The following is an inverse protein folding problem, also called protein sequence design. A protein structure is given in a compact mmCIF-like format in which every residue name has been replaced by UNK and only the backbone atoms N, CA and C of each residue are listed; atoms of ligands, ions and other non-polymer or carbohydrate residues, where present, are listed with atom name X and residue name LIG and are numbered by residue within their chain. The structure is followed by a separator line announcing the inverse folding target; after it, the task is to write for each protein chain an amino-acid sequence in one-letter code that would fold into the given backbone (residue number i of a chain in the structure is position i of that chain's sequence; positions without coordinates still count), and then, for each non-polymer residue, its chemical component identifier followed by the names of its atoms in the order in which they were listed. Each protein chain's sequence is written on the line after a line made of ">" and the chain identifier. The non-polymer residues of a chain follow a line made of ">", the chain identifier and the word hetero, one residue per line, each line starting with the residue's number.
data_IF_123735543721
#
_entry.id   IF_123735543721
#
_cell.length_a   1.000
_cell.length_b   1.000
_cell.length_c   1.000
_cell.angle_alpha   90.00
_cell.angle_beta   90.00
_cell.angle_gamma   90.00
#
_symmetry.space_group_name_H-M   'P 1'
#
loop_
_entity.id
_entity.type
_entity.pdbx_description
1 polymer ?
#
# COMPACT_ATOMS: atom_id res chain seq x y z
N UNK A 1 -68.43 5.28 -36.91
CA UNK A 1 -67.88 6.27 -36.48
C UNK A 1 -66.05 6.02 -36.10
N UNK A 2 -65.41 5.96 -36.21
CA UNK A 2 -64.28 5.85 -35.92
C UNK A 2 -63.90 6.52 -34.39
N UNK A 3 -63.51 5.92 -33.13
CA UNK A 3 -63.10 6.23 -32.29
C UNK A 3 -61.38 5.87 -32.03
N UNK A 4 -60.50 6.47 -31.98
CA UNK A 4 -58.78 6.12 -32.00
C UNK A 4 -58.26 5.79 -30.53
N UNK A 5 -57.45 4.90 -30.28
CA UNK A 5 -56.57 4.95 -29.43
C UNK A 5 -56.64 5.25 -27.83
N UNK A 6 -55.90 4.05 -27.25
CA UNK A 6 -54.81 4.15 -26.22
C UNK A 6 -54.40 2.60 -25.96
N UNK A 7 -53.26 2.54 -26.46
CA UNK A 7 -52.38 1.21 -26.04
C UNK A 7 -51.47 1.48 -25.17
N UNK A 8 -50.91 0.88 -23.97
CA UNK A 8 -50.90 1.19 -22.61
C UNK A 8 -50.10 0.48 -22.53
N UNK A 9 -48.47 0.95 -22.97
CA UNK A 9 -47.48 -0.11 -23.37
C UNK A 9 -46.80 0.15 -22.31
N UNK A 10 -46.72 -0.66 -21.01
CA UNK A 10 -45.83 -0.50 -19.80
C UNK A 10 -44.26 -0.58 -19.71
N UNK A 11 -43.70 0.22 -20.27
CA UNK A 11 -42.44 -0.18 -20.21
C UNK A 11 -41.76 -0.15 -18.86
N UNK A 12 -41.40 -1.68 -18.18
CA UNK A 12 -40.76 -1.51 -16.97
C UNK A 12 -39.59 -1.37 -17.30
N UNK A 13 -39.32 -0.23 -17.11
CA UNK A 13 -37.30 -0.08 -16.87
C UNK A 13 -37.10 -0.47 -15.71
N UNK A 14 -36.69 -1.35 -16.03
CA UNK A 14 -35.45 -2.03 -14.97
C UNK A 14 -33.92 -1.24 -14.64
N UNK A 15 -34.51 -0.66 -13.35
CA UNK A 15 -33.63 -0.05 -12.32
C UNK A 15 -32.60 -1.46 -12.09
N UNK A 16 -31.48 -1.74 -12.49
CA UNK A 16 -30.15 -1.75 -12.48
C UNK A 16 -29.67 -1.04 -11.77
N UNK A 17 -30.06 -0.78 -10.16
CA UNK A 17 -28.85 -0.10 -9.55
C UNK A 17 -27.82 -0.77 -8.98
N UNK A 18 -26.68 -0.35 -9.93
CA UNK A 18 -25.36 -0.99 -9.66
C UNK A 18 -25.34 -0.21 -8.39
N UNK A 19 -24.75 -0.83 -7.00
CA UNK A 19 -24.67 -1.00 -6.16
C UNK A 19 -23.11 0.14 -6.42
N UNK A 20 -23.06 1.48 -5.63
CA UNK A 20 -22.06 2.31 -5.09
C UNK A 20 -20.93 1.79 -5.24
N UNK A 21 -19.88 1.80 -6.49
CA UNK A 21 -18.68 1.50 -6.58
C UNK A 21 -18.18 1.93 -4.94
N UNK A 22 -17.37 0.86 -3.67
CA UNK A 22 -17.34 1.31 -3.00
C UNK A 22 -15.46 1.90 -2.62
N UNK A 23 -15.34 2.47 -1.99
CA UNK A 23 -13.85 3.15 -1.67
C UNK A 23 -12.91 2.01 -2.01
N UNK A 24 -11.86 1.77 -2.96
CA UNK A 24 -10.83 1.08 -2.55
C UNK A 24 -9.44 1.44 -3.80
N UNK A 25 -8.69 1.10 -2.90
CA UNK A 25 -7.36 1.56 -3.60
C UNK A 25 -6.53 -0.08 -4.28
N UNK A 26 -5.59 0.32 -5.00
CA UNK A 26 -5.17 -1.12 -5.30
C UNK A 26 -2.88 -0.92 -4.99
N UNK A 27 -2.30 -2.04 -4.32
CA UNK A 27 -1.57 -2.20 -3.55
C UNK A 27 -0.48 -3.51 -4.14
N UNK A 28 0.43 -3.21 -4.99
CA UNK A 28 0.87 -4.22 -5.52
C UNK A 28 0.10 -5.75 -5.92
N UNK A 29 -0.82 -4.48 -6.92
CA UNK A 29 -1.78 -5.65 -7.11
C UNK A 29 -3.62 -6.30 -6.64
N UNK A 30 -2.89 -6.04 -5.44
CA UNK A 30 -3.93 -5.93 -4.44
C UNK A 30 -5.37 -5.17 -3.87
N UNK A 31 -6.52 -5.61 -3.91
CA UNK A 31 -7.37 -4.63 -4.13
C UNK A 31 -7.97 -4.39 -2.44
N UNK A 32 -7.89 -3.29 -1.75
CA UNK A 32 -8.18 -3.17 -0.85
C UNK A 32 -9.22 -1.84 -0.33
N UNK A 33 -9.91 -2.00 0.37
CA UNK A 33 -11.64 -1.67 0.66
C UNK A 33 -11.23 -0.69 1.70
N UNK A 34 -11.64 0.33 1.86
CA UNK A 34 -11.47 1.48 2.87
C UNK A 34 -12.43 0.36 3.89
N UNK A 35 -12.03 1.02 5.07
CA UNK A 35 -12.89 0.63 6.19
C UNK A 35 -14.16 2.42 6.28
N UNK A 36 -14.78 2.26 5.51
CA UNK A 36 -15.60 3.43 5.59
C UNK A 36 -16.57 4.09 6.97
N UNK A 37 -16.71 3.16 7.69
CA UNK A 37 -17.18 3.00 9.24
C UNK A 37 -16.06 3.39 10.15
N UNK A 38 -15.64 5.15 10.88
CA UNK A 38 -14.63 4.98 11.53
C UNK A 38 -14.90 4.71 13.08
N UNK A 39 -16.10 4.19 13.29
CA UNK A 39 -15.66 3.25 14.45
C UNK A 39 -15.06 1.99 14.57
N UNK A 40 -15.64 1.19 12.90
CA UNK A 40 -15.22 0.07 12.18
C UNK A 40 -13.03 -0.09 12.70
N UNK A 41 -12.62 1.71 12.01
CA UNK A 41 -11.61 1.92 11.43
C UNK A 41 -10.82 2.01 12.81
N UNK A 42 -11.50 2.55 14.59
CA UNK A 42 -10.54 2.61 15.41
C UNK A 42 -10.93 1.11 15.90
N UNK A 43 -11.38 0.32 15.26
CA UNK A 43 -11.54 -1.54 16.08
C UNK A 43 -10.19 -2.03 15.37
N UNK A 44 -10.33 -1.53 14.12
CA UNK A 44 -9.34 -2.66 13.24
C UNK A 44 -7.85 -2.14 13.42
N UNK A 45 -7.74 -0.88 13.41
CA UNK A 45 -6.31 -0.21 14.08
C UNK A 45 -6.32 -0.61 15.63
N UNK A 46 -6.89 -0.90 16.54
CA UNK A 46 -6.54 -1.25 17.98
C UNK A 46 -6.02 -2.64 18.01
N UNK A 47 -6.40 -3.66 16.99
CA UNK A 47 -6.19 -4.87 16.49
C UNK A 47 -5.00 -4.71 16.27
N UNK A 48 -5.02 -3.88 14.83
CA UNK A 48 -3.76 -4.12 14.12
C UNK A 48 -2.39 -3.92 14.89
N UNK A 49 -2.68 -3.03 16.20
CA UNK A 49 -1.45 -2.16 17.12
C UNK A 49 -1.60 -3.51 18.12
N UNK A 50 -2.24 -3.88 18.40
CA UNK A 50 -2.04 -4.99 19.41
C UNK A 50 -1.32 -6.21 18.75
N UNK A 51 -1.74 -6.61 17.36
CA UNK A 51 -0.46 -7.53 16.57
C UNK A 51 0.81 -6.87 16.39
N UNK A 52 0.90 -5.58 16.34
CA UNK A 52 2.17 -5.27 15.95
C UNK A 52 2.92 -5.14 17.27
N UNK A 53 2.00 -4.45 18.49
CA UNK A 53 2.63 -4.59 20.38
C UNK A 53 2.91 -5.86 20.29
N UNK A 54 2.46 -7.02 19.97
CA UNK A 54 2.84 -8.68 20.90
C UNK A 54 4.03 -9.09 19.44
N UNK A 55 4.10 -8.35 18.63
CA UNK A 55 5.36 -8.62 17.97
C UNK A 55 6.83 -8.16 17.98
N UNK A 56 6.32 -7.45 18.85
CA UNK A 56 7.96 -6.45 19.50
C UNK A 56 8.04 -5.22 18.34
N UNK A 57 6.93 -4.66 17.36
CA UNK A 57 7.31 -3.75 16.87
C UNK A 57 6.17 -2.70 17.85
N UNK A 58 7.16 -1.83 18.22
CA UNK A 58 7.18 -0.69 19.29
C UNK A 58 6.24 0.85 18.27
N UNK A 59 6.43 0.88 16.85
CA UNK A 59 5.77 1.77 16.12
C UNK A 59 3.98 1.45 15.71
N UNK A 60 3.64 2.69 15.78
CA UNK A 60 2.31 3.14 14.84
C UNK A 60 2.34 2.60 13.68
N UNK A 61 1.10 1.67 13.41
CA UNK A 61 1.37 1.52 12.14
C UNK A 61 1.02 2.32 11.21
N UNK A 62 1.54 2.21 9.60
CA UNK A 62 1.51 3.04 8.77
C UNK A 62 0.47 2.76 7.78
N UNK A 63 -1.10 3.79 7.55
CA UNK A 63 -2.14 3.48 7.00
C UNK A 63 -1.98 4.75 6.02
N UNK A 64 -3.09 4.26 5.05
CA UNK A 64 -3.99 5.18 3.99
C UNK A 64 -4.43 6.17 4.29
N UNK A 65 -4.14 7.29 4.23
CA UNK A 65 -5.16 8.48 4.85
C UNK A 65 -5.40 9.22 3.32
N UNK A 66 -6.60 9.22 2.81
CA UNK A 66 -7.30 9.85 1.29
C UNK A 66 -8.14 10.67 2.12
N UNK A 67 -7.58 12.12 1.70
CA UNK A 67 -8.60 13.56 1.56
C UNK A 67 -9.36 14.06 0.90
N UNK A 68 -10.53 15.06 0.88
CA UNK A 68 -11.88 15.04 -0.22
C UNK A 68 -10.99 15.57 -1.25
N UNK A 69 -9.76 16.78 -0.88
CA UNK A 69 -9.46 17.64 -2.18
C UNK A 69 -7.80 17.32 -1.98
N UNK A 70 -6.92 17.74 -2.84
CA UNK A 70 -5.62 18.36 -2.78
C UNK A 70 -5.31 18.95 -1.69
N UNK A 71 -3.78 18.78 -0.48
CA UNK A 71 -3.58 19.52 0.81
C UNK A 71 -2.36 20.69 -0.15
N UNK A 72 -2.74 21.66 0.42
CA UNK A 72 -1.72 22.74 0.46
C UNK A 72 -0.22 22.17 1.37
N UNK A 73 0.82 22.86 1.02
CA UNK A 73 1.95 22.77 2.04
C UNK A 73 1.51 23.28 3.28
N UNK A 74 0.60 24.52 3.25
CA UNK A 74 0.38 24.83 4.52
C UNK A 74 -0.82 23.70 5.59
N UNK A 75 -1.31 23.45 4.51
CA UNK A 75 -2.39 22.17 4.91
C UNK A 75 -1.57 20.92 5.62
N UNK A 76 -0.56 20.37 4.84
CA UNK A 76 0.34 19.57 4.72
C UNK A 76 1.11 19.65 6.43
N UNK A 77 1.41 20.89 6.59
CA UNK A 77 2.16 20.80 7.99
C UNK A 77 0.95 21.20 9.06
N UNK A 78 -0.11 21.64 9.03
CA UNK A 78 -0.73 21.79 10.10
C UNK A 78 -1.52 20.50 10.44
N UNK A 79 -1.23 19.11 9.72
CA UNK A 79 -2.44 18.04 9.85
C UNK A 79 -1.23 17.45 11.13
N UNK A 80 0.16 17.86 11.37
CA UNK A 80 0.63 17.22 12.44
C UNK A 80 0.41 17.62 13.88
N UNK A 81 -0.48 18.59 13.91
CA UNK A 81 -1.03 19.47 15.20
C UNK A 81 -2.50 18.64 15.55
N UNK A 82 -3.11 18.08 14.36
CA UNK A 82 -4.33 17.46 14.32
C UNK A 82 -4.22 15.80 14.75
N UNK A 83 -2.60 15.40 14.82
CA UNK A 83 -2.37 13.90 15.12
C UNK A 83 -1.86 13.16 13.66
N UNK A 84 -1.79 13.59 12.60
CA UNK A 84 -1.87 12.99 11.42
C UNK A 84 -0.09 13.80 10.93
N UNK A 85 0.56 12.71 10.87
CA UNK A 85 1.93 12.09 10.44
C UNK A 85 2.26 11.66 9.10
N UNK A 86 2.03 13.02 7.84
CA UNK A 86 2.17 12.69 7.10
C UNK A 86 3.97 11.76 6.36
N UNK A 87 4.07 10.37 5.76
CA UNK A 87 4.99 10.19 5.07
C UNK A 87 5.35 10.12 4.00
N UNK A 88 4.67 9.60 2.77
CA UNK A 88 4.81 10.09 1.44
C UNK A 88 3.71 10.10 0.65
N UNK A 89 3.54 10.83 -0.60
CA UNK A 89 2.45 10.58 -1.13
C UNK A 89 1.92 9.20 -1.75
N UNK A 90 0.78 8.65 -1.28
CA UNK A 90 0.35 7.66 -2.59
C UNK A 90 -0.32 7.97 -4.20
N UNK A 91 -1.20 8.23 -3.80
CA UNK A 91 -2.20 8.61 -4.83
C UNK A 91 -3.24 9.29 -4.75
N UNK A 92 -4.37 10.18 -5.75
CA UNK A 92 -5.52 10.44 -5.82
C UNK A 92 -5.58 10.93 -3.64
N UNK A 93 -5.23 11.80 -4.11
CA UNK A 93 -5.01 13.11 -2.60
C UNK A 93 -4.78 11.80 -1.23
N UNK A 94 -4.35 11.31 -0.93
CA UNK A 94 -3.96 9.92 -0.39
C UNK A 94 -2.50 10.12 0.22
N UNK A 95 -2.12 9.23 1.34
CA UNK A 95 -0.84 9.45 1.46
C UNK A 95 -0.67 8.57 2.38
N UNK A 96 0.21 8.04 2.51
CA UNK A 96 1.05 7.04 3.74
C UNK A 96 0.99 7.59 5.16
N UNK A 97 0.76 7.71 6.09
CA UNK A 97 0.78 8.67 7.01
C UNK A 97 0.63 7.73 8.42
N UNK A 98 1.03 8.33 9.66
CA UNK A 98 0.89 7.68 10.90
C UNK A 98 0.06 8.63 11.70
N UNK A 99 -1.14 8.01 12.49
CA UNK A 99 -1.91 8.82 13.08
C UNK A 99 -1.18 8.85 14.96
N UNK A 100 -1.47 9.83 15.56
CA UNK A 100 -1.39 9.86 17.06
C UNK A 100 -1.82 9.07 17.62
N UNK A 101 -1.38 8.28 19.25
CA UNK A 101 -2.22 8.00 20.06
C UNK A 101 -3.38 8.62 20.19
N UNK A 102 -4.73 8.53 20.50
CA UNK A 102 -6.15 9.54 20.51
C UNK A 102 -6.62 10.23 19.44
N UNK A 103 -6.01 10.18 18.45
CA UNK A 103 -6.06 10.71 17.01
C UNK A 103 -7.93 10.34 16.80
N UNK A 104 -8.02 9.27 16.40
CA UNK A 104 -9.59 8.81 16.37
C UNK A 104 -10.99 9.92 17.37
N UNK A 105 -10.65 10.27 18.60
CA UNK A 105 -11.36 10.49 19.82
C UNK A 105 -11.27 12.46 19.44
N UNK A 106 -10.24 12.55 19.14
CA UNK A 106 -9.88 13.90 18.46
C UNK A 106 -10.68 14.12 17.01
N UNK A 107 -10.69 13.38 16.48
CA UNK A 107 -11.45 13.81 15.07
C UNK A 107 -12.15 13.15 14.80
N UNK A 108 -12.96 12.46 15.29
CA UNK A 108 -14.57 12.06 14.89
C UNK A 108 -14.89 12.63 13.96
N UNK A 109 -15.22 13.89 14.10
CA UNK A 109 -15.52 14.70 13.23
C UNK A 109 -14.55 15.84 12.37
N UNK A 110 -13.68 15.07 11.77
CA UNK A 110 -12.47 15.66 10.72
C UNK A 110 -13.30 15.47 9.25
N UNK A 111 -14.22 16.42 9.01
CA UNK A 111 -14.77 16.65 7.56
C UNK A 111 -13.83 16.38 6.68
N UNK A 112 -12.42 16.26 6.73
CA UNK A 112 -11.38 16.48 5.25
C UNK A 112 -10.86 15.35 4.92
N UNK A 113 -10.85 14.53 5.67
CA UNK A 113 -10.66 13.03 5.60
C UNK A 113 -11.72 12.58 4.44
N UNK A 114 -11.58 12.14 3.56
CA UNK A 114 -12.27 11.36 2.74
C UNK A 114 -12.56 9.63 3.54
N UNK A 115 -11.59 9.18 3.40
CA UNK A 115 -11.70 7.78 3.81
C UNK A 115 -9.66 7.30 4.49
N UNK A 116 -9.74 6.40 4.96
CA UNK A 116 -8.68 6.17 5.72
C UNK A 116 -8.67 4.13 5.46
N UNK A 117 -7.31 3.95 4.68
CA UNK A 117 -6.83 2.71 4.40
C UNK A 117 -6.60 2.05 5.64
N UNK A 118 -6.68 0.29 6.44
CA UNK A 118 -5.59 -0.39 7.31
C UNK A 118 -4.59 -1.23 6.21
N UNK A 119 -3.58 -1.26 6.19
CA UNK A 119 -2.89 -2.00 5.33
C UNK A 119 -2.53 -2.96 6.27
N UNK A 120 -2.74 -4.43 5.67
CA UNK A 120 -1.87 -5.45 6.62
C UNK A 120 -1.28 -5.74 5.53
N UNK A 121 -0.09 -6.79 6.74
CA UNK A 121 1.18 -7.26 6.02
C UNK A 121 0.89 -8.09 4.71
N UNK A 122 0.01 -8.34 4.37
CA UNK A 122 -0.23 -9.42 3.23
C UNK A 122 -0.33 -8.19 1.74
N UNK A 123 -0.59 -7.25 2.08
CA UNK A 123 -1.29 -6.20 1.17
C UNK A 123 -0.09 -5.45 0.65
N UNK A 124 1.68 -5.47 1.54
CA UNK A 124 2.15 -5.26 1.11
C UNK A 124 3.40 -6.14 0.22
N UNK A 125 2.46 -7.17 -0.50
CA UNK A 125 3.56 -8.25 -1.22
C UNK A 125 2.85 -8.05 -2.49
N UNK A 126 3.49 -8.34 -3.64
CA UNK A 126 3.03 -7.84 -4.91
C UNK A 126 2.21 -10.11 -4.80
N UNK A 127 1.13 -9.32 -5.66
CA UNK A 127 -0.10 -10.60 -6.17
C UNK A 127 0.88 -11.71 -6.58
N UNK A 128 1.68 -11.24 -8.01
CA UNK A 128 2.12 -12.53 -8.43
C UNK A 128 3.32 -13.14 -7.35
N UNK A 129 3.90 -12.93 -5.97
CA UNK A 129 4.45 -13.53 -4.99
C UNK A 129 3.55 -13.80 -4.43
N UNK A 130 2.33 -13.86 -3.84
CA UNK A 130 1.23 -14.26 -3.48
C UNK A 130 0.70 -15.75 -3.75
N UNK A 131 0.44 -15.33 -5.17
CA UNK A 131 -0.05 -16.41 -6.12
C UNK A 131 0.93 -17.49 -7.04
N UNK A 132 2.40 -17.03 -6.12
CA UNK A 132 3.16 -18.32 -6.76
C UNK A 132 3.44 -18.67 -8.27
N UNK A 133 2.89 -17.00 -9.42
CA UNK A 133 3.51 -16.57 -10.15
C UNK A 133 5.00 -16.37 -10.40
N UNK A 134 5.85 -16.81 -10.05
CA UNK A 134 7.26 -16.26 -10.34
C UNK A 134 7.93 -16.56 -11.39
N UNK A 135 8.39 -15.30 -12.53
CA UNK A 135 8.92 -15.71 -13.44
C UNK A 135 10.90 -16.17 -13.07
N UNK A 136 11.20 -17.36 -13.67
CA UNK A 136 12.50 -17.74 -13.87
C UNK A 136 13.62 -16.81 -13.39
N UNK A 137 13.53 -15.48 -13.78
CA UNK A 137 14.59 -14.23 -13.87
C UNK A 137 14.70 -14.47 -12.41
N UNK A 138 13.66 -14.00 -11.77
CA UNK A 138 13.46 -13.53 -10.36
C UNK A 138 14.09 -14.76 -9.43
N UNK A 139 14.26 -16.00 -9.57
CA UNK A 139 14.12 -17.31 -9.10
C UNK A 139 15.50 -17.75 -8.98
N UNK A 140 16.26 -17.65 -7.30
CA UNK A 140 17.32 -19.11 -7.57
C UNK A 140 16.89 -20.04 -6.74
N UNK A 141 16.63 -21.21 -7.27
CA UNK A 141 16.38 -21.97 -5.70
C UNK A 141 14.83 -21.85 -5.14
N UNK A 142 15.04 -21.84 -3.54
CA UNK A 142 14.29 -21.29 -2.93
C UNK A 142 13.71 -19.42 -2.82
N UNK A 143 15.09 -19.26 -3.18
CA UNK A 143 15.25 -17.46 -2.92
C UNK A 143 14.41 -17.09 -4.18
N UNK A 144 13.82 -15.81 -3.83
CA UNK A 144 13.40 -14.77 -4.96
C UNK A 144 13.93 -13.64 -4.77
N UNK A 145 14.64 -13.11 -5.68
CA UNK A 145 15.28 -11.83 -6.16
C UNK A 145 14.18 -10.97 -5.80
N UNK A 146 14.74 -9.81 -4.95
CA UNK A 146 13.68 -8.88 -4.83
C UNK A 146 13.75 -7.44 -4.62
N UNK A 147 13.13 -6.72 -4.72
CA UNK A 147 12.80 -5.08 -4.23
C UNK A 147 12.27 -4.97 -3.48
N UNK A 148 12.81 -4.49 -2.49
CA UNK A 148 12.02 -4.05 -1.06
C UNK A 148 11.90 -2.32 -0.79
N UNK A 149 10.76 -1.36 -1.23
CA UNK A 149 10.70 -0.40 -0.75
C UNK A 149 10.07 0.15 0.80
N UNK A 150 10.55 1.04 1.53
CA UNK A 150 10.53 1.46 3.14
C UNK A 150 9.76 2.57 2.94
N UNK A 151 9.58 2.68 3.96
CA UNK A 151 8.98 4.28 4.25
C UNK A 151 10.23 4.84 4.80
N UNK A 152 10.46 6.33 4.33
CA UNK A 152 11.61 7.19 4.43
C UNK A 152 11.26 7.79 5.86
N UNK A 153 11.02 7.37 7.21
CA UNK A 153 10.93 7.48 8.53
C UNK A 153 11.63 7.04 9.37
N UNK A 154 13.06 6.48 9.06
CA UNK A 154 13.88 5.89 9.84
C UNK A 154 15.43 6.46 9.99
N UNK A 155 16.12 6.35 11.14
CA UNK A 155 17.82 6.14 11.02
C UNK A 155 18.08 4.67 9.79
N UNK A 156 19.02 5.17 9.29
CA UNK A 156 19.65 3.90 8.41
C UNK A 156 20.15 3.17 9.00
N UNK A 157 20.76 3.10 10.13
CA UNK A 157 21.07 2.55 11.64
C UNK A 157 20.37 1.25 11.54
N UNK A 158 18.74 1.63 12.14
CA UNK A 158 17.72 0.88 12.21
C UNK A 158 17.08 -0.21 11.10
N UNK A 159 17.12 0.05 10.12
CA UNK A 159 17.11 -0.81 8.79
C UNK A 159 17.72 -1.37 8.76
N UNK A 160 18.94 -1.37 8.75
CA UNK A 160 20.16 -2.16 8.97
C UNK A 160 20.06 -3.78 9.93
N UNK A 161 19.78 -3.11 11.60
CA UNK A 161 19.47 -3.93 12.07
C UNK A 161 18.24 -4.47 12.17
N UNK A 162 16.96 -4.24 11.44
CA UNK A 162 15.95 -5.31 11.38
C UNK A 162 16.03 -5.69 10.01
N UNK A 163 16.88 -5.47 9.34
CA UNK A 163 17.08 -6.08 8.25
C UNK A 163 17.94 -7.91 9.10
N UNK A 164 18.94 -6.98 9.80
CA UNK A 164 19.68 -8.11 10.37
C UNK A 164 19.18 -9.26 10.89
N UNK A 165 18.54 -8.50 11.76
CA UNK A 165 17.43 -9.17 12.80
C UNK A 165 16.54 -10.41 12.10
N UNK A 166 16.19 -10.21 11.06
CA UNK A 166 15.05 -11.25 10.03
C UNK A 166 16.15 -12.13 9.23
N UNK A 167 17.08 -11.95 9.51
CA UNK A 167 18.55 -12.82 8.78
C UNK A 167 18.73 -12.36 7.26
N UNK A 168 18.58 -10.76 6.61
CA UNK A 168 19.25 -10.56 5.68
C UNK A 168 20.44 -10.53 5.77
N UNK A 169 21.32 -11.17 5.38
CA UNK A 169 22.72 -10.80 5.16
C UNK A 169 23.17 -10.20 4.44
N UNK A 170 22.89 -10.18 2.74
CA UNK A 170 23.33 -9.63 1.92
C UNK A 170 21.79 -8.98 1.08
N UNK A 171 22.20 -7.53 0.91
CA UNK A 171 21.47 -7.09 0.26
C UNK A 171 22.17 -5.36 -0.23
N UNK A 172 21.56 -4.88 -1.12
CA UNK A 172 22.29 -3.35 -1.65
C UNK A 172 20.91 -2.21 -1.28
N UNK A 173 21.40 -1.52 -0.40
CA UNK A 173 20.57 -0.22 -0.96
C UNK A 173 20.47 1.14 -1.53
N UNK A 174 19.17 1.47 -2.49
CA UNK A 174 19.54 2.62 -2.89
C UNK A 174 18.92 3.64 -2.17
N UNK A 175 19.23 4.49 -1.48
CA UNK A 175 18.83 5.71 -0.67
C UNK A 175 17.98 6.54 -1.35
N UNK A 176 18.46 6.51 -2.44
CA UNK A 176 17.20 7.80 -3.78
C UNK A 176 15.59 7.45 -4.06
N UNK A 177 15.64 6.34 -4.13
CA UNK A 177 14.35 5.85 -4.12
C UNK A 177 14.00 4.55 -2.82
N UNK A 178 14.67 4.55 -1.61
CA UNK A 178 14.39 4.19 -0.39
C UNK A 178 14.29 2.74 -1.13
N UNK A 179 14.72 2.14 -1.50
CA UNK A 179 15.13 0.59 -2.22
C UNK A 179 15.83 -0.38 -1.50
N UNK A 180 15.53 -1.52 -1.33
CA UNK A 180 16.70 -2.06 -0.76
C UNK A 180 16.87 -3.66 -2.00
N UNK A 181 17.67 -4.33 -2.69
CA UNK A 181 17.51 -5.38 -3.63
C UNK A 181 18.42 -6.22 -2.64
N UNK A 182 18.03 -7.54 -2.84
CA UNK A 182 17.94 -9.02 -1.48
C UNK A 182 17.29 -10.32 -2.21
N UNK A 183 18.14 -11.19 -2.10
CA UNK A 183 17.37 -12.77 -1.87
C UNK A 183 16.76 -13.38 -0.55
N UNK A 184 15.24 -13.14 -0.70
CA UNK A 184 14.65 -13.92 0.68
C UNK A 184 13.85 -15.18 0.34
N UNK A 185 13.62 -16.13 1.11
CA UNK A 185 12.64 -17.37 0.60
C UNK A 185 11.81 -16.46 1.10
N UNK A 186 9.98 -17.38 0.54
CA UNK A 186 8.64 -16.65 1.04
C UNK A 186 8.74 -16.47 2.27
N UNK A 187 8.90 -17.55 2.95
CA UNK A 187 8.50 -17.40 4.48
C UNK A 187 9.43 -16.08 5.21
N UNK A 188 10.43 -16.11 4.63
CA UNK A 188 11.20 -14.88 5.36
C UNK A 188 10.58 -13.30 4.81
N UNK A 189 9.80 -13.51 3.56
CA UNK A 189 9.22 -12.34 2.93
C UNK A 189 7.88 -11.97 4.23
N UNK A 190 7.32 -12.87 4.65
CA UNK A 190 5.94 -12.83 5.73
C UNK A 190 6.46 -12.62 7.07
N UNK A 191 7.72 -12.74 7.60
CA UNK A 191 8.03 -11.95 8.29
C UNK A 191 8.81 -10.71 7.76
N UNK A 192 9.54 -10.30 7.14
CA UNK A 192 9.60 -8.95 6.50
C UNK A 192 8.46 -7.85 6.67
N UNK A 193 7.35 -8.16 5.82
CA UNK A 193 6.04 -7.02 5.80
C UNK A 193 5.65 -7.24 7.24
N UNK A 194 5.34 -7.61 8.20
CA UNK A 194 5.45 -7.17 9.43
C UNK A 194 6.58 -6.33 10.19
N UNK A 195 7.21 -5.87 9.64
CA UNK A 195 7.95 -4.59 9.85
C UNK A 195 7.00 -3.33 9.36
N UNK A 196 6.82 -2.48 10.78
CA UNK A 196 6.10 -1.19 10.10
C UNK A 196 6.75 0.00 8.95
N UNK A 197 8.38 -0.34 9.22
CA UNK A 197 8.61 1.05 7.87
C UNK A 197 8.92 -0.05 6.53
N UNK A 198 8.43 -1.31 6.64
CA UNK A 198 8.28 -1.99 5.00
C UNK A 198 6.88 -1.40 4.41
N UNK A 199 6.90 -0.30 3.26
CA UNK A 199 6.25 0.24 2.14
C UNK A 199 5.54 -1.45 1.34
N UNK A 200 6.62 -1.68 0.61
CA UNK A 200 6.27 -2.77 -0.20
C UNK A 200 7.33 -3.91 -0.53
N UNK A 201 6.59 -5.01 -1.41
CA UNK A 201 8.01 -5.96 -1.55
C UNK A 201 7.39 -6.56 -3.22
N UNK A 202 8.60 -6.36 -3.75
CA UNK A 202 8.11 -7.28 -5.42
C UNK A 202 9.16 -7.16 -5.86
N UNK A 203 9.56 -8.11 -7.01
CA UNK A 203 10.17 -8.93 -7.73
C UNK A 203 11.53 -8.13 -8.12
N UNK A 204 12.75 -8.26 -8.15
CA UNK A 204 13.80 -7.12 -8.61
C UNK A 204 13.13 -7.27 -10.49
N UNK A 205 13.35 -6.13 -10.95
CA UNK A 205 12.89 -6.06 -12.53
C UNK A 205 14.33 -6.98 -12.81
N UNK A 206 13.53 -7.77 -14.33
CA UNK A 206 14.46 -8.38 -15.13
C UNK A 206 16.02 -7.64 -15.24
N UNK A 207 17.23 -8.02 -14.99
CA UNK A 207 18.41 -7.97 -15.69
C UNK A 207 18.51 -7.44 -17.50
N UNK A 208 18.69 -5.85 -17.34
CA UNK A 208 19.01 -5.19 -18.60
C UNK A 208 19.35 -6.03 -19.72
N UNK A 209 18.81 -6.59 -20.58
CA UNK A 209 19.82 -7.21 -21.59
C UNK A 209 20.49 -6.14 -22.49
N UNK A 210 21.94 -5.80 -22.56
CA UNK A 210 21.88 -5.53 -23.45
C UNK A 210 22.47 -5.32 -24.61
N UNK A 211 21.43 -5.70 -25.89
CA UNK A 211 21.33 -5.38 -27.23
C UNK A 211 23.26 -4.39 -27.62
N UNK A 212 24.21 -5.31 -27.81
CA UNK A 212 25.32 -4.35 -27.89
C UNK A 212 24.94 -4.93 -29.38
N UNK A 213 25.01 -3.68 -30.37
CA UNK A 213 24.67 -3.78 -31.73
C UNK A 213 26.43 -3.86 -32.32
N UNK A 214 27.01 -4.63 -32.91
CA UNK A 214 28.16 -4.45 -33.08
C UNK A 214 27.84 -3.30 -34.78
N UNK A 215 28.68 -2.44 -34.53
CA UNK A 215 28.07 -1.72 -36.29
C UNK A 215 29.10 -2.37 -37.11
N UNK A 216 28.29 -2.33 -38.12
CA UNK A 216 28.49 -3.15 -39.16
C UNK A 216 29.38 -2.25 -40.22
N UNK A 217 30.61 -1.90 -39.94
CA UNK A 217 31.51 -1.76 -40.31
C UNK A 217 31.00 -1.06 -41.82
N UNK A 218 30.96 -0.86 -42.73
CA UNK A 218 30.82 -0.54 -43.90
C UNK A 218 31.78 -0.08 -44.56
N UNK A 219 32.81 -1.35 -45.07
CA UNK A 219 33.92 -1.00 -45.88
C UNK A 219 33.53 -0.96 -47.34
#
# INVERSE_FOLDING_TARGET
>A
MRRKLLSFSFFAFSFFSFAQDGNFITINGNRINSTDDFRKLKSAYSKEKMISARKKSTEDPVLIVQFKKPLSKNEQKSLSQKGINLLSYFSDNAYYARLTPGFYEKNVNNSDIKTIFVLKPEHKIASEIVENDIPTYAKEGELLDLVITYHKDGTKKRLDEDFRNIGLKNFRINEDFNQVFCKLSKQKILELVELGIIQNVELAPAPAVLENNPRKNLS
#
